data_IF_795433595044
#
_entry.id   IF_795433595044
#
_cell.length_a   1.000
_cell.length_b   1.000
_cell.length_c   1.000
_cell.angle_alpha   90.00
_cell.angle_beta   90.00
_cell.angle_gamma   90.00
#
_symmetry.space_group_name_H-M   'P 1'
#
loop_
_entity.id
_entity.type
_entity.pdbx_description
1 polymer ?
#
# COMPACT_ATOMS: atom_id res chain seq x y z
N UNK A 1 8.89 -65.45 -3.24
CA UNK A 1 8.87 -66.72 -2.86
C UNK A 1 10.13 -67.66 -4.29
N UNK A 2 10.88 -68.04 -4.21
CA UNK A 2 11.15 -69.14 -2.81
C UNK A 2 12.83 -68.73 -2.55
N UNK A 3 13.13 -69.06 -1.42
CA UNK A 3 14.27 -69.02 -0.85
C UNK A 3 15.42 -70.14 -0.76
N UNK A 4 16.61 -69.72 -0.95
CA UNK A 4 18.07 -70.12 -1.05
C UNK A 4 18.74 -70.26 0.47
N UNK A 5 18.98 -71.47 0.78
CA UNK A 5 19.24 -71.67 2.30
C UNK A 5 21.05 -72.09 1.69
N UNK A 6 22.27 -71.30 2.56
CA UNK A 6 23.47 -71.39 3.02
C UNK A 6 23.91 -71.36 4.35
N UNK A 7 24.22 -72.82 4.81
CA UNK A 7 24.41 -73.02 5.87
C UNK A 7 25.65 -72.97 6.59
N UNK A 8 25.75 -72.30 7.92
CA UNK A 8 27.21 -72.75 8.81
C UNK A 8 28.64 -72.78 8.63
N UNK A 9 28.80 -71.66 9.96
CA UNK A 9 30.02 -72.36 11.12
C UNK A 9 30.04 -71.32 11.85
N UNK A 10 30.32 -72.05 13.23
CA UNK A 10 30.81 -71.35 14.50
C UNK A 10 32.02 -71.97 14.94
N UNK A 11 32.15 -70.59 15.60
CA UNK A 11 33.62 -70.74 16.11
C UNK A 11 33.67 -69.86 17.74
N UNK A 12 33.96 -70.52 18.29
CA UNK A 12 33.92 -69.75 19.94
C UNK A 12 35.17 -69.54 19.98
N UNK A 13 35.13 -67.77 20.26
CA UNK A 13 36.55 -67.66 21.30
C UNK A 13 36.10 -66.97 22.63
N UNK A 14 36.13 -67.20 23.47
CA UNK A 14 35.84 -66.91 24.88
C UNK A 14 37.04 -65.82 24.81
N UNK A 15 36.47 -64.37 25.74
CA UNK A 15 37.97 -63.12 26.28
C UNK A 15 37.18 -62.74 27.23
N UNK A 16 37.30 -61.40 27.82
CA UNK A 16 37.06 -61.57 29.13
C UNK A 16 35.88 -60.39 29.62
N UNK A 17 35.35 -60.20 30.77
CA UNK A 17 34.21 -59.70 31.24
C UNK A 17 34.79 -58.63 31.92
N UNK A 18 35.68 -57.24 31.85
CA UNK A 18 35.85 -56.33 32.20
C UNK A 18 35.18 -55.13 32.41
N UNK A 19 34.60 -54.98 33.95
CA UNK A 19 34.08 -54.11 34.05
C UNK A 19 34.03 -52.78 33.95
N UNK A 20 33.39 -51.66 33.30
CA UNK A 20 33.79 -50.28 33.18
C UNK A 20 33.79 -49.74 34.11
N UNK A 21 34.82 -49.57 35.03
CA UNK A 21 35.11 -48.47 35.91
C UNK A 21 34.25 -47.09 35.53
N UNK A 22 33.74 -46.45 36.22
CA UNK A 22 32.97 -45.06 36.02
C UNK A 22 34.11 -44.26 35.79
N UNK A 23 34.20 -43.81 34.12
CA UNK A 23 35.14 -42.53 33.93
C UNK A 23 33.91 -41.34 33.93
N UNK A 24 34.22 -40.69 34.99
CA UNK A 24 33.81 -39.45 35.57
C UNK A 24 34.13 -38.61 33.91
N UNK A 25 33.57 -37.96 33.13
CA UNK A 25 33.25 -37.59 32.01
C UNK A 25 33.72 -36.43 32.85
N UNK A 26 34.41 -35.58 33.06
CA UNK A 26 34.62 -33.95 33.21
C UNK A 26 34.01 -33.19 31.72
N UNK A 27 33.26 -32.91 32.63
CA UNK A 27 32.43 -31.36 31.26
C UNK A 27 33.77 -30.84 30.38
N UNK A 28 33.61 -31.05 29.04
CA UNK A 28 34.59 -30.30 28.54
C UNK A 28 33.61 -28.95 28.13
N UNK A 29 34.17 -27.77 28.78
CA UNK A 29 33.78 -26.52 28.33
C UNK A 29 33.49 -26.46 26.95
N UNK A 30 32.30 -26.23 26.86
CA UNK A 30 31.91 -25.88 25.37
C UNK A 30 32.32 -24.42 25.08
N UNK A 31 33.33 -24.86 24.74
CA UNK A 31 33.68 -22.86 23.64
C UNK A 31 32.40 -22.53 23.35
N UNK A 32 32.14 -21.16 24.22
CA UNK A 32 31.13 -20.53 23.70
C UNK A 32 31.70 -19.80 22.11
N UNK A 33 31.12 -20.32 21.16
CA UNK A 33 31.05 -19.52 19.77
C UNK A 33 30.74 -18.30 20.10
N UNK A 34 32.27 -17.13 19.92
CA UNK A 34 31.62 -15.60 20.07
C UNK A 34 30.61 -15.47 19.10
N UNK A 35 29.50 -15.25 19.97
CA UNK A 35 28.10 -14.85 19.13
C UNK A 35 29.11 -13.08 18.36
N UNK A 36 28.74 -13.58 17.67
CA UNK A 36 29.43 -12.15 16.80
C UNK A 36 28.68 -10.76 17.31
N UNK A 37 28.96 -9.73 17.90
CA UNK A 37 28.30 -8.74 18.48
C UNK A 37 27.84 -7.91 17.04
N UNK A 38 26.45 -7.95 15.93
CA UNK A 38 26.41 -7.06 15.43
C UNK A 38 26.44 -5.88 16.32
N UNK A 39 26.79 -4.98 15.60
CA UNK A 39 26.60 -3.87 16.57
C UNK A 39 25.26 -2.90 16.19
N UNK A 40 24.28 -3.30 17.32
CA UNK A 40 23.17 -2.43 17.37
C UNK A 40 23.43 -1.13 17.20
N UNK A 41 23.15 -0.75 15.88
CA UNK A 41 22.73 0.10 15.25
C UNK A 41 21.62 1.06 16.22
N UNK A 42 21.37 1.45 17.01
CA UNK A 42 20.41 2.42 17.49
C UNK A 42 19.22 2.67 16.53
N UNK A 43 18.00 2.17 16.19
CA UNK A 43 17.49 2.56 14.65
C UNK A 43 17.20 4.10 14.60
N UNK A 44 18.02 4.57 13.52
CA UNK A 44 18.09 5.69 13.08
C UNK A 44 16.49 6.52 12.98
N UNK A 45 16.61 7.35 14.18
CA UNK A 45 14.79 8.38 14.60
C UNK A 45 15.10 8.99 13.56
N UNK A 46 13.77 8.51 12.35
CA UNK A 46 13.92 9.67 11.79
C UNK A 46 13.28 10.80 11.83
N UNK A 47 13.92 12.27 11.22
CA UNK A 47 12.98 13.11 11.61
C UNK A 47 11.72 13.28 11.68
N UNK A 48 10.97 14.01 12.53
CA UNK A 48 9.61 14.43 12.36
C UNK A 48 8.45 14.52 10.78
N UNK A 49 8.21 13.51 10.18
CA UNK A 49 7.88 13.50 8.79
C UNK A 49 6.86 14.45 9.07
N UNK A 50 6.64 15.18 7.25
CA UNK A 50 6.43 15.79 6.52
C UNK A 50 4.66 15.14 6.10
N UNK A 51 3.67 15.22 6.83
CA UNK A 51 2.36 14.54 6.48
C UNK A 51 1.36 15.37 5.49
N UNK A 52 1.03 14.55 4.50
CA UNK A 52 0.60 15.27 3.63
C UNK A 52 -1.25 15.67 4.24
N UNK A 53 -2.19 17.04 4.14
CA UNK A 53 -2.98 16.80 4.56
C UNK A 53 -4.13 15.72 3.45
N UNK A 54 -4.90 15.22 4.49
CA UNK A 54 -5.74 13.95 3.91
C UNK A 54 -6.62 13.62 2.56
N UNK A 55 -6.78 14.98 2.24
CA UNK A 55 -7.36 15.17 0.96
C UNK A 55 -6.16 15.07 -0.33
N UNK A 56 -5.00 15.30 0.31
CA UNK A 56 -4.39 15.14 -0.96
C UNK A 56 -3.62 13.91 -1.53
N UNK A 57 -3.35 13.43 -2.77
CA UNK A 57 -3.39 12.14 -3.83
C UNK A 57 -2.22 11.99 -4.28
N UNK A 58 -1.17 10.59 -4.24
CA UNK A 58 0.00 10.74 -4.94
C UNK A 58 -0.54 10.29 -6.27
N UNK A 59 0.65 11.21 -7.50
CA UNK A 59 0.55 11.31 -8.98
C UNK A 59 0.92 9.84 -9.20
N UNK A 60 -0.02 8.92 -9.14
CA UNK A 60 -0.08 7.58 -9.76
C UNK A 60 0.35 7.01 -11.27
N UNK A 61 0.85 8.76 -12.24
CA UNK A 61 1.34 8.70 -12.94
C UNK A 61 3.21 9.08 -13.19
N UNK A 62 3.58 9.59 -11.86
CA UNK A 62 4.79 10.05 -11.75
C UNK A 62 5.90 8.60 -11.77
N UNK A 63 7.15 8.76 -12.50
CA UNK A 63 7.98 8.25 -12.43
C UNK A 63 8.23 7.07 -11.08
N UNK A 64 8.14 6.38 -10.99
CA UNK A 64 8.47 5.53 -9.71
C UNK A 64 10.05 5.08 -9.53
N UNK A 65 10.32 5.19 -8.21
CA UNK A 65 11.74 4.85 -7.75
C UNK A 65 11.68 3.46 -7.33
N UNK A 66 12.22 2.47 -8.17
CA UNK A 66 13.21 1.00 -7.54
C UNK A 66 13.01 1.46 -6.10
N UNK A 67 13.03 0.88 -4.68
CA UNK A 67 12.99 0.91 -3.47
C UNK A 67 14.00 0.55 -3.05
N UNK A 68 14.87 -0.77 -3.65
CA UNK A 68 15.67 -1.07 -3.19
C UNK A 68 16.87 -1.15 -4.05
N UNK A 69 16.67 -0.58 -5.37
CA UNK A 69 17.18 -1.15 -6.64
C UNK A 69 17.64 -2.37 -6.89
N UNK A 70 16.96 -3.23 -6.35
CA UNK A 70 16.16 -4.87 -6.75
C UNK A 70 15.57 -5.35 -6.06
N UNK A 71 15.08 -6.78 -6.92
CA UNK A 71 14.33 -7.96 -6.22
C UNK A 71 15.06 -8.22 -5.02
N UNK A 72 13.68 -8.41 -4.08
CA UNK A 72 14.58 -9.05 -2.68
C UNK A 72 14.14 -10.35 -2.75
N UNK A 73 14.54 -11.79 -1.97
CA UNK A 73 14.38 -12.91 -1.40
C UNK A 73 14.04 -12.96 -0.31
N UNK A 74 12.81 -13.09 -0.11
CA UNK A 74 12.36 -13.28 1.32
C UNK A 74 12.50 -14.81 2.10
N UNK A 75 12.39 -15.12 3.43
CA UNK A 75 12.60 -16.22 3.47
C UNK A 75 11.75 -17.21 3.39
N UNK A 76 10.14 -16.81 2.42
CA UNK A 76 9.59 -17.84 2.12
C UNK A 76 9.50 -17.90 0.48
N UNK A 77 9.29 -18.88 -0.23
CA UNK A 77 9.42 -19.42 -1.41
C UNK A 77 8.27 -18.75 -2.37
N UNK A 78 7.08 -18.60 -1.86
CA UNK A 78 5.73 -18.15 -1.69
C UNK A 78 5.26 -16.87 -1.88
N UNK A 79 4.58 -16.37 -2.93
CA UNK A 79 4.46 -13.95 -3.32
C UNK A 79 4.51 -13.59 -1.87
N UNK A 80 4.77 -12.59 -1.46
CA UNK A 80 4.15 -11.55 -0.66
C UNK A 80 3.06 -10.87 -1.31
N UNK A 81 2.17 -11.07 0.20
CA UNK A 81 0.91 -10.65 0.07
C UNK A 81 0.78 -8.78 0.32
N UNK A 82 1.71 -8.29 1.43
CA UNK A 82 1.53 -6.96 1.42
C UNK A 82 2.66 -6.73 2.17
N UNK A 83 2.96 -5.23 2.82
CA UNK A 83 3.85 -4.84 2.98
C UNK A 83 3.25 -3.76 4.18
N UNK A 84 3.99 -3.24 5.01
CA UNK A 84 3.87 -2.19 5.72
C UNK A 84 5.44 -1.50 6.37
N UNK A 85 5.44 -0.40 6.77
CA UNK A 85 6.57 0.46 7.55
C UNK A 85 6.19 1.06 8.92
N UNK A 86 7.48 0.90 9.58
CA UNK A 86 7.73 0.85 10.82
C UNK A 86 7.77 2.62 10.71
N UNK A 87 7.09 3.11 11.12
CA UNK A 87 6.71 4.78 10.74
C UNK A 87 8.76 5.56 11.76
N UNK A 88 8.85 4.82 12.65
CA UNK A 88 10.22 5.16 13.36
C UNK A 88 11.45 4.66 12.87
N UNK A 89 11.67 3.66 12.93
CA UNK A 89 12.94 2.97 12.06
C UNK A 89 13.27 2.86 10.62
N UNK A 90 11.75 2.61 9.64
CA UNK A 90 11.63 2.79 8.17
C UNK A 90 12.24 1.28 8.05
N UNK A 91 12.46 0.08 8.87
CA UNK A 91 11.82 -1.00 8.62
C UNK A 91 10.45 -1.46 7.95
N UNK A 92 10.99 -2.16 7.02
CA UNK A 92 9.56 -2.72 6.10
C UNK A 92 9.49 -4.31 6.97
N UNK A 93 8.13 -4.37 6.89
CA UNK A 93 7.92 -6.21 7.41
C UNK A 93 6.55 -6.36 6.41
N UNK A 94 7.32 -7.39 5.33
CA UNK A 94 6.41 -8.02 4.58
C UNK A 94 5.90 -9.29 4.89
N UNK A 95 4.56 -9.90 4.49
CA UNK A 95 4.01 -10.94 5.11
C UNK A 95 3.86 -11.94 3.42
N UNK A 96 4.33 -12.91 3.80
CA UNK A 96 3.95 -14.16 3.57
C UNK A 96 3.26 -15.33 3.56
N UNK A 97 2.51 -16.27 2.82
CA UNK A 97 2.08 -17.40 3.41
C UNK A 97 3.29 -18.35 3.54
N UNK A 98 3.54 -19.44 4.52
CA UNK A 98 4.42 -19.92 4.94
C UNK A 98 4.59 -20.81 3.93
N UNK A 99 5.44 -21.54 3.08
CA UNK A 99 5.95 -22.34 2.08
C UNK A 99 5.82 -24.09 2.55
N UNK A 100 5.94 -24.75 1.55
CA UNK A 100 6.46 -26.23 2.02
C UNK A 100 7.63 -26.49 2.39
N UNK A 101 8.05 -27.58 2.75
CA UNK A 101 8.78 -28.31 3.24
C UNK A 101 9.61 -27.10 4.76
N UNK A 102 9.38 -26.11 4.65
CA UNK A 102 9.13 -25.84 6.59
C UNK A 102 8.57 -26.22 7.54
N UNK A 103 9.57 -26.39 8.40
CA UNK A 103 9.44 -27.41 9.58
C UNK A 103 9.71 -26.42 10.46
N UNK A 104 8.71 -25.90 11.47
CA UNK A 104 8.82 -24.85 12.64
C UNK A 104 9.40 -25.60 13.73
N UNK A 105 9.72 -24.70 14.51
CA UNK A 105 10.55 -25.70 15.60
C UNK A 105 10.00 -26.24 16.44
N UNK A 106 8.50 -26.38 16.64
CA UNK A 106 7.31 -27.04 17.07
C UNK A 106 6.69 -27.77 16.72
N UNK A 107 7.25 -28.11 15.24
CA UNK A 107 6.67 -29.31 14.57
C UNK A 107 7.56 -30.31 14.25
N UNK A 108 7.17 -31.66 13.88
CA UNK A 108 7.49 -32.80 13.75
C UNK A 108 7.22 -33.53 12.19
N UNK A 109 6.37 -32.25 11.27
CA UNK A 109 6.30 -32.95 10.22
C UNK A 109 6.64 -31.75 9.19
N UNK A 110 6.78 -31.68 8.26
CA UNK A 110 6.24 -30.83 6.89
C UNK A 110 4.61 -30.49 6.83
N UNK A 111 4.55 -29.73 7.04
CA UNK A 111 2.58 -29.48 5.74
C UNK A 111 3.39 -29.35 4.26
N UNK A 112 2.19 -28.98 3.49
CA UNK A 112 2.63 -28.98 2.04
C UNK A 112 2.16 -27.64 1.75
N UNK A 113 2.23 -27.30 0.82
CA UNK A 113 1.78 -25.32 0.85
C UNK A 113 0.31 -24.88 0.70
N UNK A 114 -0.62 -26.21 0.09
CA UNK A 114 -2.12 -25.39 0.20
C UNK A 114 -2.82 -25.73 1.53
N UNK A 115 -1.82 -26.65 2.37
CA UNK A 115 -2.19 -27.19 3.65
C UNK A 115 -1.96 -25.73 4.73
N UNK A 116 -0.49 -25.34 4.58
CA UNK A 116 -0.34 -23.66 4.92
C UNK A 116 -1.18 -22.96 4.95
N UNK A 117 -1.77 -22.80 3.34
CA UNK A 117 -2.36 -21.69 2.98
C UNK A 117 -4.21 -21.89 3.56
N UNK A 118 -5.06 -23.27 3.53
CA UNK A 118 -5.85 -23.68 4.10
C UNK A 118 -5.93 -23.44 5.76
N UNK A 119 -4.99 -23.41 6.48
CA UNK A 119 -4.90 -23.35 7.84
C UNK A 119 -4.51 -21.23 7.59
N UNK A 120 -3.95 -20.53 6.99
CA UNK A 120 -3.67 -19.30 7.03
C UNK A 120 -2.59 -19.10 7.62
N UNK A 121 -1.18 -19.96 7.99
CA UNK A 121 -0.04 -19.79 8.06
C UNK A 121 0.76 -18.67 7.45
N UNK A 122 1.12 -17.57 8.10
CA UNK A 122 1.77 -16.49 7.45
C UNK A 122 3.40 -16.97 8.20
N UNK A 123 4.20 -15.87 7.41
CA UNK A 123 5.72 -15.62 7.67
C UNK A 123 5.71 -14.29 7.21
N UNK A 124 5.87 -13.16 8.62
CA UNK A 124 6.36 -12.01 8.51
C UNK A 124 8.22 -11.61 8.23
N UNK A 125 8.37 -11.28 7.19
CA UNK A 125 9.55 -10.83 6.97
C UNK A 125 10.02 -9.13 7.67
N UNK A 126 10.94 -9.17 8.63
CA UNK A 126 11.92 -7.94 8.66
C UNK A 126 12.52 -7.18 8.03
N UNK A 127 12.34 -6.55 7.08
CA UNK A 127 13.61 -6.08 6.16
C UNK A 127 14.15 -4.44 6.15
N UNK A 128 15.77 -4.28 6.09
CA UNK A 128 15.83 -3.33 6.36
C UNK A 128 16.23 -2.27 5.12
N UNK A 129 16.19 -1.07 5.10
CA UNK A 129 16.20 -0.33 4.16
C UNK A 129 17.05 -0.61 2.82
N UNK A 130 18.28 -1.50 2.85
CA UNK A 130 18.47 -1.43 1.94
C UNK A 130 18.61 -3.56 1.01
N UNK A 131 17.06 -3.68 2.00
CA UNK A 131 16.53 -4.79 1.11
C UNK A 131 17.34 -6.26 2.17
N UNK A 132 18.00 -5.61 2.96
CA UNK A 132 18.44 -7.27 3.98
C UNK A 132 17.22 -7.82 4.49
N UNK A 133 16.98 -9.14 4.57
CA UNK A 133 16.35 -9.46 5.46
C UNK A 133 16.50 -10.12 6.70
N UNK A 134 16.25 -8.81 7.87
CA UNK A 134 16.91 -8.89 9.10
C UNK A 134 16.57 -10.06 9.94
N UNK A 135 15.32 -10.56 10.26
CA UNK A 135 14.39 -11.34 10.67
C UNK A 135 13.53 -11.99 10.35
N UNK A 136 12.79 -13.08 10.56
CA UNK A 136 11.11 -13.82 10.26
C UNK A 136 10.30 -14.02 11.34
N UNK A 137 9.11 -13.96 11.74
CA UNK A 137 8.28 -14.51 13.01
C UNK A 137 7.08 -15.20 11.78
N UNK A 138 6.84 -15.89 12.68
CA UNK A 138 5.68 -17.17 12.17
C UNK A 138 4.75 -16.64 12.87
N UNK A 139 3.02 -16.91 12.31
CA UNK A 139 1.97 -16.65 12.78
C UNK A 139 1.08 -18.04 12.08
N UNK A 140 0.23 -18.95 12.75
CA UNK A 140 -0.29 -19.36 12.18
C UNK A 140 -1.49 -19.44 12.55
N UNK A 141 -2.80 -19.90 11.87
CA UNK A 141 -3.93 -19.93 12.06
C UNK A 141 -4.51 -18.15 11.75
N UNK A 142 -3.52 -17.00 11.20
CA UNK A 142 -3.85 -15.83 11.13
C UNK A 142 -5.06 -15.19 9.64
N UNK A 143 -4.43 -15.83 9.04
CA UNK A 143 -5.43 -15.51 7.41
C UNK A 143 -4.30 -16.11 5.91
N UNK A 144 -4.48 -14.67 5.07
CA UNK A 144 -3.98 -14.85 4.01
C UNK A 144 -2.82 -13.94 3.66
N UNK A 145 -3.07 -12.50 4.32
CA UNK A 145 -1.74 -11.55 4.64
C UNK A 145 -2.64 -10.36 3.52
N UNK A 146 -3.96 -10.38 3.33
CA UNK A 146 -4.50 -9.20 2.44
C UNK A 146 -3.94 -7.63 3.12
N UNK A 147 -3.65 -7.61 4.02
CA UNK A 147 -3.47 -6.37 5.03
C UNK A 147 -2.77 -6.20 5.72
N UNK A 148 -1.55 -5.23 6.28
CA UNK A 148 -0.73 -5.17 7.44
C UNK A 148 -0.78 -3.69 8.11
N UNK A 149 -0.34 -3.26 8.87
CA UNK A 149 0.01 -2.25 9.43
C UNK A 149 1.16 -2.39 10.31
N UNK A 150 1.91 -1.57 10.81
CA UNK A 150 2.75 -1.33 12.05
C UNK A 150 3.14 -0.50 12.86
N UNK A 151 2.29 -0.39 13.92
CA UNK A 151 2.46 0.40 14.98
C UNK A 151 3.84 0.57 16.11
N UNK A 152 4.48 1.95 15.77
CA UNK A 152 5.77 1.84 16.64
C UNK A 152 5.44 2.31 18.02
N UNK A 153 5.25 1.40 19.06
CA UNK A 153 4.74 1.67 20.88
C UNK A 153 5.85 1.13 21.39
N UNK A 154 6.57 2.38 22.20
CA UNK A 154 7.75 1.91 22.95
C UNK A 154 8.90 1.23 22.80
N UNK A 155 9.22 1.72 21.61
CA UNK A 155 10.67 1.01 20.75
C UNK A 155 10.18 -0.81 20.51
N UNK A 156 9.03 -0.78 20.59
CA UNK A 156 8.44 -2.31 20.16
C UNK A 156 7.40 -1.59 18.81
N UNK A 157 7.71 -2.83 17.79
CA UNK A 157 6.92 -3.06 16.49
C UNK A 157 5.51 -3.79 16.60
N UNK A 158 4.50 -3.10 16.76
CA UNK A 158 2.89 -3.88 17.05
C UNK A 158 2.63 -4.12 15.31
N UNK A 159 2.45 -5.34 14.95
CA UNK A 159 1.71 -5.96 13.85
C UNK A 159 0.29 -5.39 13.78
N UNK A 160 -0.16 -5.04 13.35
CA UNK A 160 -1.86 -5.30 12.63
C UNK A 160 -2.15 -6.21 11.82
N UNK A 161 -2.70 -7.10 11.41
CA UNK A 161 -3.21 -8.19 10.34
C UNK A 161 -4.16 -8.78 10.48
N UNK A 162 -4.72 -9.63 9.72
CA UNK A 162 -6.03 -10.47 10.15
C UNK A 162 -5.95 -11.53 10.78
N UNK A 163 -6.76 -12.16 11.94
CA UNK A 163 -6.25 -13.28 12.43
C UNK A 163 -7.71 -13.95 12.92
N UNK A 164 -7.16 -14.89 13.55
CA UNK A 164 -8.42 -15.95 13.84
C UNK A 164 -9.16 -16.69 12.35
N UNK A 165 -8.53 -17.17 11.55
CA UNK A 165 -9.24 -17.47 10.49
C UNK A 165 -9.35 -19.28 10.46
N UNK A 166 -10.62 -19.42 9.61
CA UNK A 166 -11.43 -20.46 9.81
C UNK A 166 -10.59 -21.60 8.58
N UNK A 167 -9.97 -22.71 9.33
CA UNK A 167 -9.40 -23.75 8.60
C UNK A 167 -10.65 -24.19 7.54
N UNK A 168 -9.83 -24.07 6.27
CA UNK A 168 -10.33 -24.45 5.16
C UNK A 168 -10.38 -26.04 4.93
N UNK A 169 -11.38 -26.81 4.96
CA UNK A 169 -11.07 -28.56 4.57
C UNK A 169 -10.34 -28.78 3.18
N UNK A 170 -9.80 -29.64 2.75
CA UNK A 170 -9.42 -29.79 1.65
C UNK A 170 -10.75 -30.69 0.97
N UNK A 171 -11.18 -30.71 0.13
CA UNK A 171 -12.06 -30.50 -0.79
C UNK A 171 -12.00 -31.82 -1.77
N UNK A 172 -10.41 -32.00 -2.49
CA UNK A 172 -9.97 -33.16 -3.52
C UNK A 172 -9.96 -31.91 -4.80
N UNK A 173 -10.38 -30.83 -4.35
CA UNK A 173 -10.63 -30.21 -5.49
C UNK A 173 -10.21 -29.00 -6.00
N UNK A 174 -8.64 -29.31 -6.76
CA UNK A 174 -7.57 -28.00 -6.80
C UNK A 174 -7.76 -26.28 -7.96
N UNK A 175 -9.30 -27.00 -7.83
CA UNK A 175 -9.87 -25.40 -8.27
C UNK A 175 -10.60 -24.82 -7.49
N UNK A 176 -11.20 -25.02 -6.16
CA UNK A 176 -11.80 -24.38 -4.59
C UNK A 176 -10.74 -25.09 -3.53
N UNK A 177 -9.21 -24.81 -3.96
CA UNK A 177 -8.05 -24.82 -2.99
C UNK A 177 -8.59 -23.52 -2.14
N UNK A 178 -9.13 -22.60 -1.31
CA UNK A 178 -9.19 -21.95 -0.78
C UNK A 178 -8.44 -21.49 0.14
N UNK A 179 -7.61 -20.26 0.09
CA UNK A 179 -7.42 -19.89 1.00
C UNK A 179 -8.27 -19.75 2.43
N UNK A 180 -7.39 -19.54 3.77
CA UNK A 180 -8.24 -19.28 4.85
C UNK A 180 -7.73 -17.56 4.97
N UNK A 181 -9.00 -16.80 5.08
CA UNK A 181 -9.03 -15.75 5.85
C UNK A 181 -9.46 -14.99 7.21
N UNK A 182 -8.98 -14.33 7.66
CA UNK A 182 -8.91 -14.27 9.01
C UNK A 182 -10.26 -13.49 9.42
N UNK A 183 -10.95 -13.66 10.19
CA UNK A 183 -12.37 -12.63 10.38
C UNK A 183 -12.14 -12.13 11.30
N UNK A 184 -10.97 -11.80 12.05
CA UNK A 184 -10.89 -10.23 13.02
C UNK A 184 -9.02 -9.62 12.31
N UNK A 185 -9.43 -8.59 13.29
CA UNK A 185 -7.69 -8.15 13.52
C UNK A 185 -7.26 -8.43 14.70
N UNK A 186 -5.66 -8.54 14.59
CA UNK A 186 -4.73 -8.97 15.52
C UNK A 186 -4.38 -7.92 15.62
N UNK A 187 -3.62 -7.75 16.54
CA UNK A 187 -2.41 -6.86 17.37
C UNK A 187 -1.23 -7.69 18.10
N UNK A 188 -0.49 -7.87 17.36
CA UNK A 188 0.32 -8.67 17.84
C UNK A 188 2.70 -7.82 17.45
N UNK A 189 2.86 -8.27 18.81
CA UNK A 189 4.87 -7.87 19.10
C UNK A 189 5.26 -8.48 18.17
N UNK A 190 5.91 -8.02 17.21
CA UNK A 190 6.82 -8.69 16.19
C UNK A 190 8.16 -8.83 17.50
N UNK A 191 8.36 -10.00 17.00
CA UNK A 191 9.62 -10.65 17.94
C UNK A 191 10.36 -11.88 16.44
N UNK A 192 11.61 -11.65 16.78
CA UNK A 192 12.41 -12.41 16.13
C UNK A 192 12.23 -13.88 15.97
N UNK A 193 12.23 -14.63 15.47
CA UNK A 193 12.51 -16.27 15.41
C UNK A 193 11.12 -16.84 16.41
N UNK A 194 10.19 -15.77 16.32
CA UNK A 194 8.84 -16.61 17.29
C UNK A 194 7.90 -17.31 16.46
N UNK A 195 7.00 -18.30 16.85
CA UNK A 195 5.74 -19.00 16.18
C UNK A 195 4.51 -18.51 17.13
N UNK A 196 3.64 -18.01 16.80
CA UNK A 196 2.49 -17.21 17.08
C UNK A 196 1.45 -18.04 16.64
N UNK A 197 0.44 -18.63 17.55
CA UNK A 197 -0.90 -18.71 16.89
C UNK A 197 -1.89 -18.13 17.20
N UNK A 198 -2.70 -17.74 16.38
CA UNK A 198 -4.33 -16.74 16.60
C UNK A 198 -4.63 -16.73 17.74
N UNK A 199 -4.58 -17.70 18.39
CA UNK A 199 -5.42 -18.34 19.74
C UNK A 199 -4.48 -17.59 21.13
N UNK A 200 -3.50 -17.64 20.72
CA UNK A 200 -2.65 -17.34 21.95
C UNK A 200 -3.11 -16.11 22.52
N UNK A 201 -2.76 -15.96 23.82
CA UNK A 201 -2.61 -14.52 24.76
C UNK A 201 -2.14 -13.21 24.52
N UNK A 202 -0.70 -14.00 23.65
CA UNK A 202 0.33 -12.70 22.98
C UNK A 202 -0.16 -12.01 22.00
N UNK A 203 -1.79 -12.09 21.32
CA UNK A 203 -2.32 -11.38 20.17
C UNK A 203 -3.72 -10.95 20.99
N UNK A 204 -3.80 -9.43 20.22
CA UNK A 204 -4.42 -9.02 20.68
C UNK A 204 -5.55 -8.71 20.01
N UNK A 205 -6.90 -9.37 19.82
CA UNK A 205 -8.02 -9.85 18.92
C UNK A 205 -9.22 -8.55 19.01
N UNK A 206 -9.47 -7.85 17.84
CA UNK A 206 -10.69 -7.41 17.81
C UNK A 206 -11.51 -7.79 16.71
N UNK A 207 -13.00 -7.08 16.64
CA UNK A 207 -13.90 -8.00 16.11
C UNK A 207 -15.05 -6.80 15.57
N UNK A 208 -14.49 -5.36 14.92
CA UNK A 208 -14.66 -4.59 14.29
C UNK A 208 -16.13 -4.59 13.25
N UNK A 209 -16.25 -5.81 12.11
CA UNK A 209 -17.36 -6.65 11.50
C UNK A 209 -17.77 -8.08 12.04
N UNK A 210 -18.46 -8.51 13.22
CA UNK A 210 -19.45 -9.48 13.19
C UNK A 210 -19.74 -9.86 12.02
N UNK A 211 -19.52 -11.58 12.13
CA UNK A 211 -19.80 -12.20 11.06
C UNK A 211 -19.19 -11.75 9.96
N UNK A 212 -18.12 -11.34 9.04
CA UNK A 212 -17.62 -11.16 8.28
C UNK A 212 -16.56 -12.26 7.98
N UNK A 213 -15.71 -12.20 6.77
CA UNK A 213 -14.63 -12.50 6.12
C UNK A 213 -13.20 -12.04 5.97
N UNK A 214 -12.33 -12.35 5.50
CA UNK A 214 -11.00 -11.77 4.92
C UNK A 214 -11.08 -10.16 5.46
N UNK A 215 -11.33 -10.05 6.97
CA UNK A 215 -11.29 -8.91 7.44
C UNK A 215 -9.86 -8.56 7.40
N UNK A 216 -9.32 -7.92 6.89
CA UNK A 216 -7.84 -7.05 6.81
C UNK A 216 -7.56 -5.64 6.83
N UNK A 217 -6.75 -5.33 7.99
CA UNK A 217 -6.53 -3.82 8.32
C UNK A 217 -5.62 -3.21 7.08
N UNK A 218 -5.12 -1.92 7.40
CA UNK A 218 -4.68 -0.89 6.61
C UNK A 218 -5.11 0.59 8.12
N UNK A 219 -3.20 0.36 8.35
CA UNK A 219 -3.15 1.79 9.39
C UNK A 219 -2.50 2.94 8.39
N UNK A 220 -3.03 4.13 9.27
CA UNK A 220 -2.63 5.25 8.68
C UNK A 220 -2.69 6.34 10.20
N UNK A 221 -1.02 5.99 10.47
CA UNK A 221 -0.75 6.62 11.80
C UNK A 221 -0.36 8.26 11.88
N UNK A 222 -0.62 8.16 10.37
CA UNK A 222 -0.08 10.34 10.16
C UNK A 222 -1.87 10.96 10.43
N UNK A 223 -2.93 10.32 10.30
CA UNK A 223 -3.73 10.94 10.66
C UNK A 223 -5.05 10.09 11.71
N UNK A 224 -4.15 9.56 12.13
CA UNK A 224 -4.77 8.20 13.91
C UNK A 224 -5.90 7.80 13.44
N UNK A 225 -5.62 7.27 12.24
CA UNK A 225 -6.97 6.45 11.36
C UNK A 225 -6.31 4.70 11.05
N UNK A 226 -7.54 3.80 11.41
CA UNK A 226 -7.08 2.58 10.58
C UNK A 226 -8.71 2.24 9.85
N UNK A 227 -8.44 1.65 8.98
CA UNK A 227 -9.34 1.09 7.81
C UNK A 227 -9.07 -0.44 7.99
N UNK A 228 -10.90 -1.09 7.54
CA UNK A 228 -10.76 -2.27 7.68
C UNK A 228 -11.42 -2.65 6.30
N UNK A 229 -10.96 -3.76 5.68
CA UNK A 229 -11.05 -4.09 4.89
C UNK A 229 -12.10 -5.38 5.03
N UNK A 230 -13.06 -5.94 4.36
CA UNK A 230 -14.07 -7.30 5.26
C UNK A 230 -15.15 -7.57 3.72
N UNK A 231 -15.21 -8.69 3.88
CA UNK A 231 -16.29 -9.48 3.14
C UNK A 231 -17.39 -9.60 4.05
N UNK A 232 -18.61 -8.97 3.70
CA UNK A 232 -20.02 -9.69 4.63
C UNK A 232 -20.33 -10.52 3.78
N UNK A 233 -21.48 -11.42 4.59
CA UNK A 233 -21.75 -12.52 4.61
C UNK A 233 -22.89 -12.57 3.19
N UNK A 234 -23.35 -11.46 2.46
CA UNK A 234 -23.92 -11.26 1.67
C UNK A 234 -23.55 -9.68 1.19
N UNK A 235 -23.10 -9.77 -0.07
CA UNK A 235 -22.47 -8.57 -0.67
C UNK A 235 -21.42 -7.96 -1.01
N UNK A 236 -20.59 -6.95 -1.90
CA UNK A 236 -19.63 -6.48 -1.75
C UNK A 236 -18.62 -6.48 -1.09
N UNK A 237 -17.19 -6.38 -1.31
CA UNK A 237 -16.41 -6.24 -0.13
C UNK A 237 -16.85 -4.88 0.11
N UNK A 238 -16.49 -4.41 1.96
CA UNK A 238 -16.33 -3.08 2.11
C UNK A 238 -15.26 -2.53 2.78
N UNK A 239 -14.50 -1.22 2.71
CA UNK A 239 -13.94 -0.39 3.29
C UNK A 239 -14.84 0.36 4.69
N UNK A 240 -14.50 0.01 5.55
CA UNK A 240 -14.76 0.79 6.84
C UNK A 240 -13.54 1.56 7.76
N UNK A 241 -13.65 2.76 8.10
CA UNK A 241 -12.51 4.11 8.03
C UNK A 241 -13.00 4.42 9.48
N UNK A 242 -12.08 3.82 10.70
CA UNK A 242 -12.49 4.39 12.33
C UNK A 242 -11.31 5.50 12.43
N UNK A 243 -11.40 5.77 13.85
CA UNK A 243 -10.10 6.90 14.75
C UNK A 243 -9.79 5.27 15.00
N UNK A 244 -8.10 5.38 15.45
CA UNK A 244 -6.90 4.26 16.00
C UNK A 244 -7.56 4.04 17.27
N UNK A 245 -7.82 5.42 17.71
CA UNK A 245 -7.20 5.08 19.45
C UNK A 245 -8.76 4.65 19.97
N UNK A 246 -10.12 5.38 19.22
CA UNK A 246 -11.49 4.81 19.42
C UNK A 246 -11.73 3.19 19.21
N UNK A 247 -10.72 2.65 18.02
CA UNK A 247 -10.88 1.39 17.44
C UNK A 247 -9.90 0.69 18.54
N UNK A 248 -9.01 1.46 19.22
CA UNK A 248 -7.79 0.28 20.62
C UNK A 248 -8.66 0.35 21.54
N UNK A 249 -9.26 0.97 21.99
CA UNK A 249 -10.66 1.01 22.67
C UNK A 249 -11.89 0.26 22.64
N UNK A 250 -11.99 -0.64 21.27
CA UNK A 250 -13.15 -1.42 21.36
C UNK A 250 -14.36 -0.70 20.78
N UNK A 251 -14.12 0.70 20.97
CA UNK A 251 -15.34 1.56 19.73
C UNK A 251 -15.43 0.93 18.50
N UNK A 252 -16.09 0.24 17.64
CA UNK A 252 -16.05 0.27 16.60
C UNK A 252 -16.94 0.75 15.36
N UNK A 253 -17.21 2.34 16.02
CA UNK A 253 -18.33 2.90 15.35
C UNK A 253 -17.49 3.71 14.48
N UNK A 254 -18.13 3.33 12.70
CA UNK A 254 -17.16 3.54 11.83
C UNK A 254 -17.47 4.91 11.53
N UNK A 255 -16.44 5.65 10.78
CA UNK A 255 -16.52 7.57 10.46
C UNK A 255 -16.88 7.04 9.04
N UNK A 256 -16.45 6.17 8.03
CA UNK A 256 -16.78 6.26 6.75
C UNK A 256 -16.92 4.66 6.10
N UNK A 257 -17.71 4.26 5.35
CA UNK A 257 -18.05 3.08 4.85
C UNK A 257 -17.69 3.18 3.65
N UNK A 258 -17.58 2.72 2.50
CA UNK A 258 -17.06 3.09 0.67
C UNK A 258 -17.36 0.63 0.58
N UNK A 259 -18.14 0.85 -0.79
CA UNK A 259 -18.36 -0.53 -1.01
C UNK A 259 -17.20 -0.52 -2.21
N UNK A 260 -16.14 -2.44 -2.08
CA UNK A 260 -15.22 -2.16 -3.30
C UNK A 260 -16.15 -2.03 -4.86
N UNK A 261 -15.26 -1.36 -5.45
CA UNK A 261 -16.19 -1.61 -7.06
C UNK A 261 -15.37 -2.67 -7.91
N UNK A 262 -13.83 -2.81 -7.33
CA UNK A 262 -13.02 -4.01 -8.26
C UNK A 262 -12.40 -4.77 -7.60
N UNK A 263 -12.24 -5.59 -8.01
CA UNK A 263 -11.21 -7.15 -7.33
C UNK A 263 -9.97 -6.28 -6.41
N UNK A 264 -9.69 -6.55 -5.03
CA UNK A 264 -8.86 -6.55 -4.30
C UNK A 264 -8.17 -7.02 -4.42
N UNK A 265 -6.35 -7.11 -4.87
CA UNK A 265 -5.26 -7.53 -4.48
C UNK A 265 -4.56 -7.53 -3.08
N UNK A 266 -4.23 -6.02 -3.46
CA UNK A 266 -3.72 -5.38 -1.81
C UNK A 266 -4.32 -3.98 -2.09
N UNK A 267 -4.29 -3.10 -0.79
CA UNK A 267 -4.84 -1.96 -0.66
C UNK A 267 -4.40 -1.28 0.72
N UNK A 268 -4.00 0.14 0.98
CA UNK A 268 -4.22 0.71 1.90
C UNK A 268 -4.82 2.07 2.04
N UNK A 269 -5.25 2.69 3.58
CA UNK A 269 -5.77 3.89 3.58
C UNK A 269 -4.65 4.79 3.74
N UNK A 270 -4.61 6.08 3.55
CA UNK A 270 -3.65 7.02 3.70
C UNK A 270 -4.89 8.52 3.56
N UNK A 271 -4.92 9.47 4.45
CA UNK A 271 -5.42 10.72 4.75
C UNK A 271 -7.27 10.07 4.28
N UNK A 272 -7.94 10.62 3.51
CA UNK A 272 -9.60 10.61 3.19
C UNK A 272 -9.05 9.90 1.91
N UNK A 273 -8.25 8.50 1.25
CA UNK A 273 -8.17 8.57 0.56
C UNK A 273 -7.72 6.42 0.32
N UNK A 274 -8.10 5.97 0.05
CA UNK A 274 -8.63 4.36 0.04
C UNK A 274 -7.19 4.08 -1.14
N UNK A 275 -6.14 3.56 -1.19
CA UNK A 275 -5.73 3.20 -2.49
C UNK A 275 -5.57 1.46 -3.09
N UNK A 276 -6.03 0.77 -3.84
CA UNK A 276 -6.20 -0.38 -4.24
C UNK A 276 -5.67 -0.68 -5.47
N UNK A 277 -4.86 -1.35 -5.20
CA UNK A 277 -4.29 -2.43 -6.64
C UNK A 277 -5.11 -3.72 -6.93
N UNK A 278 -5.09 -3.87 -7.92
CA UNK A 278 -5.95 -5.12 -9.18
C UNK A 278 -4.95 -6.04 -9.74
N UNK A 279 -4.72 -7.03 -10.22
CA UNK A 279 -4.24 -7.46 -11.38
C UNK A 279 -4.38 -9.58 -10.77
N UNK A 280 -3.40 -9.78 -11.94
CA UNK A 280 -3.13 -11.71 -11.53
C UNK A 280 -1.64 -11.45 -12.33
N UNK A 281 -0.73 -12.66 -11.48
CA UNK A 281 0.81 -12.66 -12.55
C UNK A 281 0.39 -12.64 -14.23
N UNK A 282 1.78 -12.42 -14.89
CA UNK A 282 1.85 -12.72 -16.11
C UNK A 282 1.97 -14.06 -16.54
N UNK A 283 1.00 -14.80 -17.45
CA UNK A 283 0.41 -15.81 -18.09
C UNK A 283 0.15 -15.80 -18.73
N UNK A 284 0.00 -17.63 -20.01
CA UNK A 284 -0.21 -17.10 -21.30
C UNK A 284 -2.27 -16.37 -21.63
N UNK A 285 -2.50 -16.68 -20.60
CA UNK A 285 -4.14 -15.62 -20.22
C UNK A 285 -3.94 -14.20 -19.83
N UNK A 286 -2.47 -13.46 -19.42
CA UNK A 286 -2.68 -12.40 -19.25
C UNK A 286 -1.30 -12.29 -19.11
N UNK A 287 -1.20 -11.91 -20.65
CA UNK A 287 0.68 -11.99 -21.08
C UNK A 287 0.48 -10.10 -20.94
N UNK A 288 2.14 -9.94 -20.90
CA UNK A 288 2.19 -8.06 -20.93
C UNK A 288 1.56 -7.56 -22.01
N UNK A 289 1.20 -6.91 -21.49
CA UNK A 289 1.96 -5.70 -20.15
C UNK A 289 0.77 -6.43 -19.02
N UNK A 290 0.08 -7.62 -19.12
CA UNK A 290 -0.90 -7.62 -17.88
C UNK A 290 -1.65 -6.90 -17.69
N UNK A 291 -2.97 -7.31 -16.50
CA UNK A 291 -4.20 -6.11 -16.20
C UNK A 291 -3.61 -5.84 -14.86
N UNK A 292 -2.55 -5.11 -14.40
CA UNK A 292 -2.18 -4.63 -12.87
C UNK A 292 -2.76 -2.91 -13.15
N UNK A 293 -3.71 -3.30 -12.12
CA UNK A 293 -4.62 -1.53 -12.22
C UNK A 293 -4.74 -1.02 -10.91
N UNK A 294 -4.52 -0.14 -10.74
CA UNK A 294 -4.74 0.79 -9.40
C UNK A 294 -6.12 1.52 -9.57
N UNK A 295 -6.83 1.41 -8.30
CA UNK A 295 -8.06 2.62 -8.08
C UNK A 295 -7.92 3.06 -6.58
N UNK A 296 -8.55 4.12 -6.46
CA UNK A 296 -8.34 5.60 -5.42
C UNK A 296 -9.61 5.78 -5.27
N UNK A 297 -10.00 5.61 -4.01
CA UNK A 297 -11.30 5.50 -3.73
C UNK A 297 -11.17 6.73 -3.01
N UNK A 298 -12.17 8.14 -2.37
CA UNK A 298 -12.22 9.16 -1.63
C UNK A 298 -13.40 8.60 -0.63
N UNK A 299 -12.59 8.23 0.36
CA UNK A 299 -13.07 8.02 1.95
C UNK A 299 -14.71 8.52 2.24
N UNK A 300 -14.38 10.05 1.92
CA UNK A 300 -15.76 11.22 2.12
C UNK A 300 -16.80 10.68 1.20
N UNK A 301 -16.56 10.43 0.35
CA UNK A 301 -18.05 10.56 -1.06
C UNK A 301 -18.58 9.10 -0.92
N UNK A 302 -17.44 8.07 -0.89
CA UNK A 302 -17.14 6.77 -1.59
C UNK A 302 -17.29 6.24 -3.06
N UNK A 303 -16.72 7.42 -3.47
CA UNK A 303 -16.47 7.18 -5.01
C UNK A 303 -15.05 7.05 -5.73
N UNK A 304 -15.05 6.29 -7.05
CA UNK A 304 -13.35 6.15 -7.41
C UNK A 304 -13.32 7.43 -7.93
N UNK A 305 -12.00 7.88 -7.70
CA UNK A 305 -11.33 9.33 -8.17
C UNK A 305 -10.27 8.99 -8.94
N UNK A 306 -9.98 7.92 -9.06
CA UNK A 306 -9.07 7.26 -10.09
C UNK A 306 -9.07 6.10 -10.42
N UNK A 307 -8.58 5.71 -11.49
CA UNK A 307 -8.02 4.09 -11.86
C UNK A 307 -7.01 4.01 -13.13
N UNK A 308 -6.16 4.10 -12.78
CA UNK A 308 -5.19 3.94 -14.00
C UNK A 308 -3.78 2.65 -13.97
N UNK A 309 -3.68 2.18 -15.09
CA UNK A 309 -2.95 1.18 -15.41
C UNK A 309 -1.53 1.57 -14.91
N UNK A 310 -1.15 0.39 -14.23
CA UNK A 310 0.17 0.30 -13.65
C UNK A 310 1.27 0.24 -15.00
N UNK A 311 1.81 0.81 -15.53
CA UNK A 311 3.29 0.41 -16.42
C UNK A 311 4.24 -0.04 -15.68
N UNK A 312 4.35 -0.01 -13.87
CA UNK A 312 5.70 -0.16 -13.90
C UNK A 312 5.97 -1.23 -14.36
N UNK A 313 7.86 -1.26 -14.31
CA UNK A 313 8.23 -2.41 -14.58
C UNK A 313 7.86 -3.81 -15.39
N UNK A 314 7.35 -3.37 -16.73
CA UNK A 314 6.51 -3.96 -17.49
C UNK A 314 7.88 -5.55 -18.00
N UNK A 315 8.96 -5.08 -18.12
CA UNK A 315 10.27 -6.17 -18.52
C UNK A 315 10.18 -7.38 -17.42
N UNK A 316 9.57 -7.63 -16.24
CA UNK A 316 9.49 -8.53 -15.66
C UNK A 316 9.30 -9.54 -15.72
N UNK A 317 9.98 -10.90 -15.45
CA UNK A 317 9.68 -12.54 -16.57
C UNK A 317 8.38 -12.83 -15.71
N UNK A 318 8.12 -12.41 -14.35
CA UNK A 318 6.71 -12.56 -13.76
C UNK A 318 6.16 -11.55 -13.36
N UNK A 319 5.16 -10.96 -13.75
CA UNK A 319 4.58 -9.78 -12.70
C UNK A 319 3.68 -9.78 -12.01
N UNK A 320 2.78 -10.25 -10.41
CA UNK A 320 1.86 -10.59 -9.72
C UNK A 320 1.95 -9.17 -8.85
N UNK A 321 1.03 -8.08 -9.57
CA UNK A 321 0.75 -6.85 -8.41
C UNK A 321 0.38 -7.49 -6.65
N UNK A 322 1.20 -7.08 -5.90
CA UNK A 322 1.46 -7.44 -4.54
C UNK A 322 1.63 -6.52 -3.66
N UNK A 323 0.99 -6.35 -2.51
CA UNK A 323 1.24 -5.15 -1.48
C UNK A 323 1.15 -3.83 -2.25
N UNK A 324 0.78 -2.48 -1.63
CA UNK A 324 0.05 -1.37 -1.30
C UNK A 324 0.16 -1.18 -0.01
N UNK A 325 1.43 0.29 0.13
CA UNK A 325 1.24 1.06 1.34
C UNK A 325 1.85 2.14 1.31
N UNK A 326 1.51 3.18 2.49
CA UNK A 326 2.43 4.64 2.63
C UNK A 326 3.34 4.18 3.36
N UNK A 327 4.41 4.81 3.06
CA UNK A 327 5.65 4.81 4.24
C UNK A 327 6.43 6.14 4.53
N UNK A 328 5.89 6.57 5.92
CA UNK A 328 6.85 8.04 5.97
C UNK A 328 8.28 8.09 5.85
N UNK A 329 8.68 9.39 4.63
CA UNK A 329 10.40 9.70 4.77
C UNK A 329 10.56 10.75 4.90
N UNK A 330 11.64 11.68 5.21
CA UNK A 330 11.99 12.66 5.98
C UNK A 330 11.73 14.01 4.64
N UNK A 331 11.25 13.55 3.15
CA UNK A 331 11.03 14.37 2.46
C UNK A 331 9.32 14.51 2.27
N UNK A 332 8.52 13.45 3.07
CA UNK A 332 7.11 13.06 3.03
C UNK A 332 7.25 12.06 2.70
N UNK A 333 5.51 11.35 3.00
CA UNK A 333 5.18 10.30 2.56
C UNK A 333 5.32 9.92 1.24
N UNK A 334 4.95 8.63 1.30
CA UNK A 334 5.55 7.65 -0.19
C UNK A 334 4.58 6.57 -0.48
N UNK A 335 3.88 6.82 -1.23
CA UNK A 335 3.67 5.53 -1.44
C UNK A 335 3.77 4.29 -2.33
N UNK A 336 4.09 2.95 -1.71
CA UNK A 336 4.91 2.04 -2.17
C UNK A 336 4.07 0.97 -2.63
N UNK A 337 4.43 0.05 -3.63
CA UNK A 337 3.37 -0.81 -4.21
C UNK A 337 4.77 -1.92 -4.85
N UNK A 338 3.99 -3.00 -4.58
CA UNK A 338 5.01 -4.21 -5.07
C UNK A 338 4.33 -5.24 -5.86
N UNK A 339 5.67 -5.93 -6.65
CA UNK A 339 5.43 -6.89 -7.46
C UNK A 339 5.73 -8.53 -7.08
N UNK A 340 5.38 -9.15 -6.83
CA UNK A 340 5.88 -10.78 -6.59
C UNK A 340 6.69 -11.10 -8.25
N UNK A 341 7.72 -11.36 -8.18
CA UNK A 341 8.88 -11.49 -9.17
C UNK A 341 9.49 -12.97 -9.35
N UNK A 342 10.05 -13.51 -10.18
CA UNK A 342 10.45 -14.80 -10.79
C UNK A 342 9.79 -16.26 -10.70
N UNK A 343 10.14 -17.56 -10.21
CA UNK A 343 9.61 -18.83 -9.87
C UNK A 343 10.15 -18.83 -8.57
N UNK A 344 11.14 -18.50 -8.01
CA UNK A 344 11.34 -18.53 -6.43
C UNK A 344 11.19 -17.14 -6.42
N UNK A 345 9.96 -17.36 -5.46
CA UNK A 345 9.43 -15.82 -5.63
C UNK A 345 9.90 -14.25 -5.33
N UNK A 346 10.50 -13.77 -5.35
CA UNK A 346 10.78 -12.41 -4.98
C UNK A 346 9.86 -11.65 -5.13
N UNK A 347 10.65 -10.02 -4.10
CA UNK A 347 9.68 -9.11 -3.74
C UNK A 347 10.12 -8.10 -4.55
N UNK A 348 9.51 -7.19 -5.52
CA UNK A 348 10.44 -5.81 -6.15
C UNK A 348 9.24 -4.66 -5.29
N UNK A 349 9.99 -4.06 -4.67
CA UNK A 349 8.76 -2.41 -4.66
C UNK A 349 9.39 -1.47 -5.36
N UNK A 350 8.17 -0.42 -5.38
CA UNK A 350 8.75 0.70 -6.27
C UNK A 350 7.87 2.07 -5.47
N UNK A 351 8.52 2.88 -5.54
CA UNK A 351 7.97 4.64 -4.55
C UNK A 351 7.80 5.68 -5.17
N UNK A 352 6.15 5.79 -5.10
CA UNK A 352 6.24 7.18 -5.69
C UNK A 352 5.63 8.27 -4.44
N UNK A 353 6.58 9.43 -4.68
CA UNK A 353 6.62 10.61 -3.64
C UNK A 353 6.08 11.91 -4.51
N UNK A 354 5.75 12.18 -5.76
CA UNK A 354 5.03 12.91 -6.18
C UNK A 354 3.49 12.95 -5.81
N UNK A 355 3.27 13.93 -5.22
CA UNK A 355 1.74 14.44 -5.17
C UNK A 355 0.88 15.02 -5.91
N UNK A 356 -0.12 14.90 -6.30
CA UNK A 356 -1.15 15.75 -7.29
C UNK A 356 -2.82 15.95 -6.37
N UNK A 357 -3.07 16.89 -6.68
CA UNK A 357 -4.80 17.19 -6.35
C UNK A 357 -5.79 16.68 -7.72
N UNK A 358 -6.94 16.69 -7.38
CA UNK A 358 -7.79 16.96 -8.12
C UNK A 358 -7.84 18.21 -8.80
N UNK A 359 -8.54 17.94 -10.74
CA UNK A 359 -8.52 19.24 -10.78
C UNK A 359 -10.11 19.62 -9.94
N UNK A 360 -10.24 21.00 -9.03
CA UNK A 360 -11.29 21.35 -8.39
C UNK A 360 -12.09 22.27 -8.92
N UNK A 361 -13.20 22.15 -9.38
CA UNK A 361 -14.22 23.14 -10.07
C UNK A 361 -14.47 24.68 -9.01
N UNK A 362 -13.64 25.85 -9.96
CA UNK A 362 -14.09 27.18 -9.49
C UNK A 362 -15.35 27.55 -9.78
N UNK A 363 -15.93 27.81 -8.39
CA UNK A 363 -17.35 29.33 -8.77
C UNK A 363 -16.75 30.23 -9.91
N UNK A 364 -17.34 30.79 -11.22
CA UNK A 364 -16.92 31.91 -11.75
C UNK A 364 -18.59 32.27 -11.84
N UNK A 365 -18.26 33.83 -12.02
CA UNK A 365 -19.30 34.93 -12.36
C UNK A 365 -20.31 34.10 -13.53
N UNK A 366 -22.00 34.35 -12.59
CA UNK A 366 -23.03 34.15 -13.78
C UNK A 366 -23.42 34.42 -15.09
N UNK A 367 -22.49 35.81 -15.58
CA UNK A 367 -22.24 36.53 -16.40
C UNK A 367 -21.09 35.80 -17.52
N UNK A 368 -20.94 34.41 -17.26
CA UNK A 368 -20.13 33.17 -18.18
C UNK A 368 -21.01 32.37 -17.92
N UNK A 369 -20.32 31.52 -19.14
CA UNK A 369 -20.77 30.12 -19.32
C UNK A 369 -19.72 29.26 -19.80
N UNK A 370 -19.12 28.12 -19.36
CA UNK A 370 -17.76 27.10 -20.02
C UNK A 370 -18.59 25.93 -20.98
N UNK A 371 -17.66 25.20 -21.62
CA UNK A 371 -18.03 24.46 -21.96
C UNK A 371 -17.47 23.32 -21.12
N UNK A 372 -18.56 21.93 -21.25
CA UNK A 372 -18.45 20.90 -20.63
C UNK A 372 -17.03 20.83 -20.68
N UNK A 373 -16.07 20.49 -21.66
CA UNK A 373 -14.30 19.87 -21.73
C UNK A 373 -13.66 20.73 -20.64
N UNK A 374 -14.00 22.05 -20.26
CA UNK A 374 -13.48 23.13 -20.14
C UNK A 374 -13.76 24.07 -18.68
N UNK A 375 -14.29 23.52 -17.89
CA UNK A 375 -14.71 24.42 -16.64
C UNK A 375 -13.94 25.10 -16.05
N UNK A 376 -13.86 26.05 -15.65
CA UNK A 376 -13.21 26.62 -14.73
C UNK A 376 -12.46 25.99 -13.47
N UNK A 377 -11.53 25.53 -13.49
CA UNK A 377 -10.78 24.38 -12.41
C UNK A 377 -9.59 24.88 -11.91
N UNK A 378 -8.96 24.46 -10.88
CA UNK A 378 -7.92 24.66 -10.35
C UNK A 378 -7.10 23.42 -10.47
N UNK A 379 -6.06 22.98 -9.85
CA UNK A 379 -5.03 22.20 -9.26
C UNK A 379 -3.68 22.72 -8.91
N UNK A 380 -3.42 22.10 -6.99
CA UNK A 380 -2.45 22.72 -6.54
C UNK A 380 -1.49 21.51 -6.35
N UNK A 381 -0.13 21.80 -6.82
CA UNK A 381 1.01 20.95 -6.38
C UNK A 381 2.02 21.48 -5.79
N UNK A 382 2.09 21.20 -4.61
CA UNK A 382 2.95 22.08 -3.55
C UNK A 382 2.43 23.20 -3.50
N UNK A 383 3.25 23.92 -3.83
CA UNK A 383 3.19 25.70 -3.80
C UNK A 383 2.66 26.16 -5.36
N UNK A 384 2.98 25.26 -6.75
CA UNK A 384 2.61 25.68 -7.83
C UNK A 384 0.84 25.76 -7.82
N UNK A 385 0.11 26.17 -8.56
CA UNK A 385 -1.30 26.48 -8.57
C UNK A 385 -1.22 26.47 -10.33
N UNK A 386 -2.19 25.15 -10.61
CA UNK A 386 -2.80 24.90 -12.24
C UNK A 386 -3.79 25.42 -12.14
N UNK A 387 -3.98 26.24 -13.04
CA UNK A 387 -5.79 26.82 -13.62
C UNK A 387 -6.01 26.60 -15.20
N UNK A 388 -7.39 25.84 -14.76
CA UNK A 388 -7.67 25.83 -16.63
C UNK A 388 -9.01 26.46 -16.45
N UNK A 389 -9.43 26.82 -17.87
CA UNK A 389 -10.55 27.30 -18.18
C UNK A 389 -10.85 27.61 -19.46
N UNK A 390 -12.36 27.73 -20.13
CA UNK A 390 -12.80 28.55 -20.91
C UNK A 390 -14.21 28.99 -21.06
N UNK A 391 -13.68 29.78 -20.80
CA UNK A 391 -15.36 31.17 -20.90
C UNK A 391 -15.77 31.61 -21.67
N UNK A 392 -17.55 31.88 -21.87
CA UNK A 392 -17.33 32.71 -22.64
C UNK A 392 -18.57 33.92 -22.49
N UNK A 393 -18.88 35.30 -22.29
CA UNK A 393 -19.76 35.85 -22.09
C UNK A 393 -21.08 35.62 -22.02
N UNK A 394 -21.99 34.94 -21.63
CA UNK A 394 -23.34 35.13 -21.92
C UNK A 394 -24.49 36.46 -22.69
N UNK A 395 -23.65 37.74 -22.31
CA UNK A 395 -24.34 38.80 -23.25
C UNK A 395 -23.94 39.02 -24.58
N UNK A 396 -22.82 38.21 -24.87
CA UNK A 396 -22.50 37.92 -25.86
C UNK A 396 -21.30 39.31 -26.39
N UNK A 397 -21.14 40.36 -25.38
CA UNK A 397 -20.65 41.67 -25.75
C UNK A 397 -18.88 41.41 -25.28
N UNK A 398 -18.49 42.61 -25.62
CA UNK A 398 -16.52 42.69 -26.09
C UNK A 398 -16.22 42.25 -24.35
N UNK A 399 -15.20 41.48 -23.98
CA UNK A 399 -14.19 41.76 -22.98
C UNK A 399 -13.47 42.93 -22.93
N UNK A 400 -13.28 43.52 -21.08
CA UNK A 400 -13.28 44.49 -20.78
C UNK A 400 -12.06 44.33 -20.09
N UNK A 401 -11.14 45.25 -20.73
CA UNK A 401 -9.82 45.18 -20.09
C UNK A 401 -10.10 45.33 -18.44
N UNK A 402 -9.14 44.21 -17.74
CA UNK A 402 -9.35 44.21 -15.95
C UNK A 402 -10.79 43.60 -15.30
N UNK A 403 -11.30 43.18 -16.61
CA UNK A 403 -12.55 42.17 -15.85
C UNK A 403 -12.33 41.17 -15.48
N UNK A 404 -12.97 41.09 -13.98
CA UNK A 404 -13.03 40.01 -13.34
C UNK A 404 -13.78 38.58 -13.58
N UNK A 405 -12.79 37.31 -13.61
CA UNK A 405 -13.69 35.98 -14.27
C UNK A 405 -14.38 35.04 -12.90
N UNK A 406 -13.34 35.09 -12.01
CA UNK A 406 -13.85 34.48 -10.98
C UNK A 406 -12.92 34.86 -9.53
N UNK A 407 -13.08 34.29 -8.38
CA UNK A 407 -12.07 34.92 -7.17
C UNK A 407 -11.87 33.43 -6.89
N UNK A 408 -10.25 33.31 -6.65
CA UNK A 408 -9.78 32.24 -5.73
C UNK A 408 -10.24 31.88 -4.84
N UNK A 409 -10.23 30.54 -3.97
CA UNK A 409 -10.60 30.25 -2.65
C UNK A 409 -9.41 30.73 -1.48
N UNK A 410 -9.14 31.30 -0.68
CA UNK A 410 -8.03 32.42 -0.04
C UNK A 410 -7.29 30.68 0.08
N UNK A 411 -6.99 29.97 0.12
CA UNK A 411 -6.03 29.11 0.39
C UNK A 411 -4.98 29.06 -0.79
N UNK A 412 -5.22 29.47 -1.88
CA UNK A 412 -4.50 29.22 -3.29
C UNK A 412 -4.14 31.26 -4.11
N UNK A 413 -4.34 32.26 -2.72
CA UNK A 413 -4.35 33.33 -3.50
C UNK A 413 -2.78 33.66 -3.17
N UNK A 414 -2.21 34.10 -3.81
CA UNK A 414 -0.85 34.73 -4.21
C UNK A 414 -0.93 35.79 -3.29
N UNK A 415 1.01 35.84 -2.83
CA UNK A 415 1.38 37.06 -1.86
C UNK A 415 1.08 38.12 -2.40
N UNK A 416 1.82 38.50 -4.21
CA UNK A 416 1.37 39.19 -4.82
C UNK A 416 0.80 38.93 -6.33
N UNK A 417 0.68 40.17 -7.18
CA UNK A 417 0.26 39.71 -8.40
C UNK A 417 1.01 38.81 -9.26
N UNK A 418 -0.08 37.79 -9.91
CA UNK A 418 0.87 36.86 -10.88
C UNK A 418 0.39 36.95 -12.40
N UNK A 419 1.44 37.05 -13.06
CA UNK A 419 0.81 37.36 -14.31
C UNK A 419 1.06 35.83 -15.26
N UNK A 420 -0.20 35.66 -16.06
CA UNK A 420 -0.39 34.38 -16.84
C UNK A 420 -0.24 34.74 -18.28
N UNK A 421 -0.68 34.20 -19.36
CA UNK A 421 -0.50 33.81 -20.45
C UNK A 421 -2.00 32.87 -20.97
N UNK A 422 -2.91 33.38 -21.63
CA UNK A 422 -4.06 32.73 -21.94
C UNK A 422 -3.49 32.87 -23.81
N UNK A 423 -5.34 31.88 -24.15
CA UNK A 423 -5.76 32.62 -25.50
C UNK A 423 -7.07 32.62 -25.47
N UNK A 424 -7.48 33.43 -26.68
CA UNK A 424 -8.63 33.75 -26.68
C UNK A 424 -9.09 33.62 -28.33
N UNK A 425 -10.29 33.69 -28.74
CA UNK A 425 -10.77 33.56 -29.92
C UNK A 425 -11.25 35.08 -30.69
N UNK A 426 -10.88 35.24 -31.63
CA UNK A 426 -11.60 36.89 -32.25
C UNK A 426 -12.80 36.41 -32.89
N UNK A 427 -14.30 37.30 -32.40
CA UNK A 427 -15.40 37.36 -32.98
C UNK A 427 -15.32 38.55 -33.34
N UNK A 428 -15.50 39.35 -34.53
CA UNK A 428 -15.40 40.36 -35.16
C UNK A 428 -14.12 40.63 -36.63
N UNK A 429 -13.71 41.78 -36.39
CA UNK A 429 -12.34 41.13 -37.20
C UNK A 429 -11.26 40.77 -37.64
N UNK A 430 -10.59 39.88 -36.26
CA UNK A 430 -9.62 39.17 -35.79
C UNK A 430 -10.07 37.55 -36.05
N UNK A 431 -9.68 36.98 -37.28
CA UNK A 431 -9.62 35.66 -38.13
C UNK A 431 -8.40 34.77 -37.06
N UNK A 432 -8.13 34.79 -36.22
CA UNK A 432 -6.78 34.01 -35.74
C UNK A 432 -7.06 33.70 -34.13
N UNK A 433 -6.72 32.57 -33.38
CA UNK A 433 -6.30 32.46 -31.96
C UNK A 433 -5.21 33.65 -31.82
N UNK A 434 -5.45 34.65 -30.20
CA UNK A 434 -4.85 35.68 -29.72
C UNK A 434 -4.26 35.32 -28.72
N UNK A 435 -3.06 35.71 -28.33
CA UNK A 435 -2.85 35.93 -26.66
C UNK A 435 -3.39 36.69 -26.08
N UNK A 436 -3.76 36.24 -24.47
CA UNK A 436 -4.56 37.30 -23.72
C UNK A 436 -3.43 37.41 -22.30
N UNK A 437 -3.35 38.14 -21.71
CA UNK A 437 -3.09 38.74 -20.19
C UNK A 437 -3.85 38.22 -19.25
N UNK A 438 -3.61 37.53 -18.40
CA UNK A 438 -3.97 37.13 -17.08
C UNK A 438 -3.14 37.39 -16.35
N UNK A 439 -4.14 38.08 -14.90
CA UNK A 439 -3.97 38.20 -13.57
C UNK A 439 -4.56 37.57 -12.65
N UNK A 440 -3.21 37.10 -11.45
CA UNK A 440 -3.90 36.60 -10.53
C UNK A 440 -3.90 37.77 -9.27
N UNK A 441 -4.49 38.58 -8.82
CA UNK A 441 -4.28 39.44 -7.84
C UNK A 441 -4.66 38.59 -6.36
N UNK A 442 -4.05 39.68 -5.20
CA UNK A 442 -3.45 39.04 -3.87
C UNK A 442 -5.02 38.53 -3.44
N UNK A 443 -5.80 39.27 -3.79
CA UNK A 443 -6.93 38.67 -3.41
C UNK A 443 -8.02 38.29 -3.78
N UNK A 444 -7.50 37.02 -4.56
CA UNK A 444 -7.99 36.11 -5.48
C UNK A 444 -8.19 36.16 -6.96
N UNK A 445 -8.71 37.58 -6.97
CA UNK A 445 -9.22 38.10 -8.34
C UNK A 445 -8.38 37.29 -9.38
N UNK A 446 -9.50 36.34 -10.40
CA UNK A 446 -8.72 36.40 -11.94
C UNK A 446 -8.83 37.15 -12.63
N UNK A 447 -8.45 37.60 -13.70
CA UNK A 447 -8.72 39.57 -14.49
C UNK A 447 -7.89 38.81 -15.65
N UNK A 448 -8.80 39.40 -16.60
CA UNK A 448 -8.10 39.20 -18.36
C UNK A 448 -8.21 41.23 -18.38
N UNK A 449 -7.10 41.15 -19.23
CA UNK A 449 -6.39 42.48 -19.62
C UNK A 449 -5.99 42.23 -21.12
N UNK A 450 -6.98 43.25 -21.68
CA UNK A 450 -6.57 42.83 -23.19
C UNK A 450 -7.41 44.20 -23.71
N UNK A 451 -6.88 45.09 -24.46
CA UNK A 451 -7.64 46.29 -24.95
C UNK A 451 -8.08 46.71 -26.88
N UNK A 452 -8.29 45.42 -27.00
CA UNK A 452 -8.71 45.27 -28.29
C UNK A 452 -10.22 45.01 -28.69
N UNK A 453 -11.36 44.97 -27.44
CA UNK A 453 -12.78 45.40 -27.12
C UNK A 453 -12.87 43.73 -28.17
N UNK A 454 -12.55 42.27 -28.21
CA UNK A 454 -12.97 41.75 -28.74
C UNK A 454 -13.83 40.74 -28.24
N UNK A 455 -15.22 40.33 -29.22
CA UNK A 455 -16.12 39.45 -28.77
C UNK A 455 -15.22 37.49 -28.52
N UNK A 456 -16.36 36.47 -28.03
CA UNK A 456 -15.70 35.01 -28.10
C UNK A 456 -15.75 34.52 -26.68
N UNK A 457 -14.80 33.24 -26.76
CA UNK A 457 -14.21 32.79 -25.65
C UNK A 457 -12.78 33.13 -25.48
N UNK A 458 -12.57 32.92 -24.18
CA UNK A 458 -10.99 33.57 -23.81
C UNK A 458 -10.85 32.27 -22.57
N UNK A 459 -9.75 31.43 -23.09
CA UNK A 459 -8.89 30.30 -22.23
C UNK A 459 -7.94 30.56 -21.64
N UNK A 460 -7.38 30.01 -20.73
CA UNK A 460 -6.33 29.33 -19.72
C UNK A 460 -6.28 27.67 -19.71
N UNK A 461 -5.21 27.69 -20.83
CA UNK A 461 -5.38 26.69 -21.05
C UNK A 461 -3.70 25.98 -20.70
N UNK A 462 -4.01 25.40 -19.09
CA UNK A 462 -3.19 25.07 -17.94
C UNK A 462 -1.78 26.66 -17.78
N UNK A 463 -2.76 27.62 -17.54
CA UNK A 463 -1.44 28.75 -16.99
C UNK A 463 -1.45 28.18 -15.33
N UNK A 464 -0.32 28.85 -14.93
CA UNK A 464 -0.08 28.24 -13.41
C UNK A 464 0.87 29.23 -12.90
N UNK A 465 0.79 29.20 -11.75
CA UNK A 465 1.79 30.52 -11.07
C UNK A 465 2.04 29.86 -9.46
N UNK A 466 3.20 30.43 -8.98
CA UNK A 466 3.30 30.24 -7.52
C UNK A 466 2.53 31.26 -6.23
N UNK A 467 1.68 30.27 -5.47
CA UNK A 467 1.42 31.00 -4.31
C UNK A 467 2.19 31.38 -3.12
#
# INVERSE_FOLDING_TARGET
MPLSRRTLLTAMAATPVLAPVGAAHAAVPQAAVPQAVVPQAGPAVWPAAVTLPAGHRFDLKAEPVDLFGREILLDQTRVHQQVAFDPVTGLAYAVQCISDKRVLADETVTLPDDERARRGDLCVNQVAPDGTVLAVMYLRGFGHGGGLGVEHVDGTPWLWLETDADYVPDDGNPQTNENAYGKHIGRVAFKPGTIVDAVSPLVEVFDPVPGATAVTPSLDIDHGRIAVRHVPSSGPAEYRVYDLDAFKNRDFTPKHSITAKYRTQAWCLYGNLVYQNEGSAYSTTNPSPGNSWWTVYDVLTGEVVERTFNATALGLAHRETEAIAVRRTPAGPQLVFGFATQEKRHMALYGISATTVPWTDLDYGSAYTATDSYRPQYRQSGDRVDLRLRVTRVDGKAWTSGETILTLPSQLRPSRTQGMVGTATGAGTITGPLTTRWEVMPDGQLRIYDERAFTGWIALDAGYFTS
#
